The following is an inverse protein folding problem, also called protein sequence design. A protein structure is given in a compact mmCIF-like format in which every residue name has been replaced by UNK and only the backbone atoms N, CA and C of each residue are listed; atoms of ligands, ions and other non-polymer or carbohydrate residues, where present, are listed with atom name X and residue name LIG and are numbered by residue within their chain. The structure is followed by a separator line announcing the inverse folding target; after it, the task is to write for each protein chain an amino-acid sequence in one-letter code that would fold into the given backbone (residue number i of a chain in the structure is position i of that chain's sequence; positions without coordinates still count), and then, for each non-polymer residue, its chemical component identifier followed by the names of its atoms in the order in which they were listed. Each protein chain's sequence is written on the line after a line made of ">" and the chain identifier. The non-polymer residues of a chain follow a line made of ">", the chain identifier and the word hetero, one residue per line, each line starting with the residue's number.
data_IF_783698136680
#
_entry.id   IF_783698136680
#
_cell.length_a   1.000
_cell.length_b   1.000
_cell.length_c   1.000
_cell.angle_alpha   90.00
_cell.angle_beta   90.00
_cell.angle_gamma   90.00
#
_symmetry.space_group_name_H-M   'P 1'
#
loop_
_entity.id
_entity.type
_entity.pdbx_description
1 polymer ?
#
# COMPACT_ATOMS: atom_id res chain seq x y z
N UNK A 1 -7.34 -15.55 -9.44
CA UNK A 1 -7.64 -15.41 -8.04
C UNK A 1 -9.06 -15.03 -7.85
N UNK A 2 -9.64 -15.92 -6.89
CA UNK A 2 -11.18 -15.62 -6.41
C UNK A 2 -11.25 -14.24 -5.81
N UNK A 3 -12.46 -13.60 -6.28
CA UNK A 3 -12.51 -12.18 -5.60
C UNK A 3 -12.39 -12.08 -3.75
N UNK A 4 -12.59 -13.33 -3.53
CA UNK A 4 -12.84 -13.42 -1.76
C UNK A 4 -11.34 -13.77 -1.24
N UNK A 5 -10.45 -14.09 -2.53
CA UNK A 5 -8.87 -14.26 -1.98
C UNK A 5 -8.44 -12.35 -2.27
N UNK A 6 -8.70 -12.18 -3.32
CA UNK A 6 -8.04 -11.07 -3.39
C UNK A 6 -8.67 -10.17 -2.40
N UNK A 7 -9.96 -10.16 -2.30
CA UNK A 7 -10.49 -9.01 -0.80
C UNK A 7 -9.60 -9.15 0.14
N UNK A 8 -9.18 -10.28 1.02
CA UNK A 8 -8.53 -10.75 1.46
C UNK A 8 -7.35 -10.14 1.80
N UNK A 9 -6.65 -10.15 0.94
CA UNK A 9 -5.10 -9.86 0.32
C UNK A 9 -4.84 -8.37 0.50
N UNK A 10 -6.08 -8.03 -0.31
CA UNK A 10 -6.01 -6.35 -0.01
C UNK A 10 -6.03 -5.93 1.38
N UNK A 11 -6.97 -6.55 2.15
CA UNK A 11 -7.30 -5.96 3.38
C UNK A 11 -6.16 -6.46 4.72
N UNK A 12 -5.66 -7.72 4.05
CA UNK A 12 -4.19 -7.65 4.89
C UNK A 12 -2.77 -6.95 4.40
N UNK A 13 -2.79 -6.56 3.30
CA UNK A 13 -1.85 -5.48 2.98
C UNK A 13 -2.19 -4.14 3.45
N UNK A 14 -3.77 -3.69 3.72
CA UNK A 14 -3.90 -2.55 4.46
C UNK A 14 -3.34 -2.42 5.79
N UNK A 15 -3.54 -3.65 6.28
CA UNK A 15 -3.37 -3.84 7.78
C UNK A 15 -1.83 -3.58 8.06
N UNK A 16 -1.10 -4.35 7.38
CA UNK A 16 0.52 -4.51 7.42
C UNK A 16 1.10 -3.07 7.05
N UNK A 17 0.55 -2.35 6.19
CA UNK A 17 0.89 -0.76 5.86
C UNK A 17 0.82 -0.19 6.85
N UNK A 18 -0.57 -0.18 7.67
CA UNK A 18 -1.21 0.90 8.80
C UNK A 18 -0.30 0.18 10.11
N UNK A 19 0.56 -1.02 10.27
CA UNK A 19 1.55 -1.19 11.44
C UNK A 19 2.81 -0.71 11.22
N UNK A 20 3.15 -0.62 9.96
CA UNK A 20 4.10 -0.43 9.62
C UNK A 20 5.02 0.94 9.29
N UNK A 21 3.93 1.72 8.91
CA UNK A 21 3.87 3.25 8.86
C UNK A 21 3.17 3.93 10.06
N UNK A 22 2.78 3.45 10.98
CA UNK A 22 1.70 4.06 12.42
C UNK A 22 1.43 4.67 11.72
N UNK A 23 0.21 4.68 10.85
CA UNK A 23 -0.84 5.28 10.57
C UNK A 23 -2.00 5.40 11.65
N UNK A 24 -2.43 6.43 11.84
CA UNK A 24 -3.21 7.24 12.98
C UNK A 24 -3.89 8.07 12.81
N UNK A 25 -4.64 8.57 13.73
CA UNK A 25 -4.79 10.24 13.69
C UNK A 25 -5.52 10.74 12.42
N UNK A 26 -6.07 10.25 11.63
CA UNK A 26 -6.91 10.87 10.28
C UNK A 26 -6.51 10.35 8.96
N UNK A 27 -5.08 9.93 8.89
CA UNK A 27 -4.53 9.00 7.70
C UNK A 27 -5.78 7.70 7.19
N UNK A 28 -5.45 7.64 5.94
CA UNK A 28 -6.55 6.27 5.31
C UNK A 28 -5.57 5.75 4.57
N UNK A 29 -5.59 4.57 4.76
CA UNK A 29 -5.31 3.82 3.25
C UNK A 29 -6.26 3.48 2.27
N UNK A 30 -6.19 3.90 0.91
CA UNK A 30 -6.68 3.16 -0.27
C UNK A 30 -6.45 2.40 -0.56
N UNK A 31 -7.15 1.18 -1.12
CA UNK A 31 -6.69 0.24 -2.23
C UNK A 31 -6.97 1.36 -3.61
N UNK A 32 -5.86 1.53 -4.49
CA UNK A 32 -5.50 2.00 -5.70
C UNK A 32 -6.36 1.29 -7.10
N UNK A 33 -5.79 0.12 -6.77
CA UNK A 33 -5.57 -1.20 -7.99
C UNK A 33 -5.10 -2.53 -8.14
N UNK A 34 -5.16 -3.48 -8.76
CA UNK A 34 -4.16 -4.28 -8.42
C UNK A 34 -3.66 -4.19 -10.02
N UNK A 35 -2.59 -4.43 -9.97
CA UNK A 35 -1.60 -4.88 -11.50
C UNK A 35 -1.25 -6.13 -11.35
N UNK A 36 -0.66 -6.57 -12.15
CA UNK A 36 0.15 -7.77 -12.82
C UNK A 36 0.97 -8.28 -12.20
N UNK A 37 1.97 -7.40 -11.42
CA UNK A 37 3.16 -8.27 -10.48
C UNK A 37 2.92 -7.29 -9.16
N UNK A 38 2.18 -6.30 -9.02
CA UNK A 38 2.02 -5.07 -7.83
C UNK A 38 0.40 -4.95 -7.71
N UNK A 39 -0.05 -5.07 -6.21
CA UNK A 39 -0.94 -4.45 -5.68
C UNK A 39 -0.96 -2.41 -5.38
N UNK A 40 -1.26 -1.96 -5.87
CA UNK A 40 -1.06 -0.65 -5.64
C UNK A 40 -2.22 0.23 -4.30
N UNK A 41 -1.39 1.32 -3.37
CA UNK A 41 -2.21 1.88 -2.26
C UNK A 41 -1.77 3.23 -2.01
N UNK A 42 -2.45 4.02 -1.86
CA UNK A 42 -2.31 5.22 -1.05
C UNK A 42 -2.49 5.55 -0.04
N UNK A 43 -1.34 6.33 1.10
CA UNK A 43 -1.48 7.13 2.17
C UNK A 43 -2.10 8.41 2.01
N UNK A 44 -3.06 8.76 2.61
CA UNK A 44 -4.08 10.17 2.06
C UNK A 44 -3.84 11.15 3.96
N UNK A 45 -3.33 11.58 3.88
CA UNK A 45 -3.32 12.52 5.36
C UNK A 45 -3.51 13.72 4.77
N UNK A 46 -4.56 14.65 5.81
CA UNK A 46 -4.86 15.89 5.76
C UNK A 46 -3.66 16.84 6.21
N UNK A 47 -2.76 16.29 6.72
CA UNK A 47 -1.54 17.10 7.29
C UNK A 47 -0.34 16.72 6.01
N UNK A 48 0.01 15.97 5.23
CA UNK A 48 0.88 15.38 3.96
C UNK A 48 0.06 15.36 3.13
N UNK A 49 1.44 15.32 1.99
CA UNK A 49 1.22 14.81 0.64
C UNK A 49 0.75 13.40 0.58
N UNK A 50 0.03 12.82 -0.46
CA UNK A 50 -0.51 11.58 -0.64
C UNK A 50 0.69 10.70 -0.92
N UNK A 51 1.06 9.80 -0.10
CA UNK A 51 2.02 8.55 -0.71
C UNK A 51 1.50 7.39 -1.38
N UNK A 52 2.21 7.35 -2.56
CA UNK A 52 1.22 6.12 -3.68
C UNK A 52 2.24 5.19 -3.02
N UNK A 53 2.12 3.60 -2.80
CA UNK A 53 2.93 2.60 -2.32
C UNK A 53 2.24 1.27 -3.74
N UNK A 54 3.33 0.45 -3.96
CA UNK A 54 3.28 -0.72 -4.55
C UNK A 54 3.71 -1.82 -3.55
N UNK A 55 3.60 -2.86 -3.82
CA UNK A 55 3.36 -4.00 -3.30
C UNK A 55 3.34 -5.45 -3.73
N UNK A 56 4.63 -6.33 -3.92
CA UNK A 56 4.15 -7.64 -4.96
C UNK A 56 4.17 -8.77 -3.75
N UNK A 57 4.16 -9.80 -4.56
CA UNK A 57 3.71 -10.79 -3.78
C UNK A 57 4.53 -11.20 -2.44
N UNK A 58 5.65 -11.09 -2.57
CA UNK A 58 6.70 -11.36 -1.59
C UNK A 58 6.38 -9.99 -0.51
N UNK A 59 5.86 -9.07 -0.16
CA UNK A 59 4.83 -8.15 0.43
C UNK A 59 6.32 -6.74 0.36
N UNK A 60 6.82 -7.22 -0.52
CA UNK A 60 8.24 -6.14 -0.76
C UNK A 60 7.61 -4.96 -1.37
N UNK A 61 7.51 -3.79 -0.73
CA UNK A 61 6.92 -2.41 -0.66
C UNK A 61 7.49 -1.19 -1.21
N UNK A 62 7.28 -0.64 -2.23
CA UNK A 62 8.05 0.76 -3.44
C UNK A 62 7.14 1.83 -3.34
N UNK A 63 7.69 3.27 -2.44
CA UNK A 63 7.22 4.24 -2.36
C UNK A 63 7.26 4.76 -3.77
N UNK A 64 6.39 5.47 -4.41
CA UNK A 64 6.50 6.02 -5.63
C UNK A 64 7.05 7.84 -5.13
N UNK A 65 8.49 7.91 -5.70
CA UNK A 65 9.21 9.08 -5.36
C UNK A 65 10.10 9.64 -6.36
N UNK A 66 9.07 11.14 -6.61
CA UNK A 66 10.19 12.00 -8.06
C UNK A 66 9.59 11.22 -9.38
N UNK A 67 8.61 10.61 -9.59
CA UNK A 67 8.58 9.23 -10.51
C UNK A 67 8.88 8.26 -10.40
N UNK A 68 9.79 8.04 -9.29
CA UNK A 68 10.07 6.71 -9.44
C UNK A 68 9.70 5.59 -8.52
N UNK A 69 9.81 4.38 -8.43
CA UNK A 69 9.31 3.31 -7.06
C UNK A 69 10.68 3.21 -6.81
N UNK A 70 11.10 3.30 -5.71
CA UNK A 70 11.81 3.30 -4.13
C UNK A 70 11.66 2.20 -3.67
N UNK A 71 12.14 1.33 -3.28
CA UNK A 71 12.51 -0.01 -2.55
C UNK A 71 12.31 1.04 -1.01
N UNK A 72 11.08 0.62 -0.19
CA UNK A 72 11.18 0.98 1.07
C UNK A 72 11.08 0.17 1.99
N UNK A 73 10.83 -1.01 2.18
CA UNK A 73 10.24 -2.16 2.75
C UNK A 73 9.77 -3.50 2.70
N UNK A 74 9.70 -4.51 3.57
CA UNK A 74 9.15 -5.76 3.04
C UNK A 74 8.20 -5.77 4.78
N UNK A 75 6.96 -5.99 4.08
CA UNK A 75 5.72 -5.79 5.19
C UNK A 75 4.96 -6.98 5.67
#
# INVERSE_FOLDING_TARGET
>A
MNLNEELKTILRCKQLLSEAYSIGGGEKIEFVRNGHRYMYFAITSPYNETRYYRIDDSLDTYQLKVNKWVYSMTI
#
